data_IF_387731721530
#
_entry.id   IF_387731721530
#
_cell.length_a   1.000
_cell.length_b   1.000
_cell.length_c   1.000
_cell.angle_alpha   90.00
_cell.angle_beta   90.00
_cell.angle_gamma   90.00
#
_symmetry.space_group_name_H-M   'P 1'
#
loop_
_entity.id
_entity.type
_entity.pdbx_description
1 polymer ?
#
# COMPACT_ATOMS: atom_id res chain seq x y z
N UNK A 1 -27.82 10.12 -13.77
CA UNK A 1 -28.37 11.41 -13.52
C UNK A 1 -27.17 12.35 -12.31
N UNK A 2 -27.30 11.99 -11.40
CA UNK A 2 -26.85 12.72 -10.07
C UNK A 2 -25.12 13.81 -10.48
N UNK A 3 -24.79 12.85 -11.84
CA UNK A 3 -23.55 13.49 -11.83
C UNK A 3 -23.61 14.41 -12.65
N UNK A 4 -24.57 14.10 -13.67
CA UNK A 4 -24.73 15.01 -14.73
C UNK A 4 -25.56 16.31 -14.09
N UNK A 5 -25.15 17.05 -14.20
CA UNK A 5 -26.19 18.36 -13.80
C UNK A 5 -26.43 18.60 -12.92
N UNK A 6 -25.07 18.12 -11.61
CA UNK A 6 -24.70 18.28 -10.91
C UNK A 6 -24.27 19.49 -10.29
N UNK A 7 -24.71 20.39 -8.86
CA UNK A 7 -24.63 21.75 -8.51
C UNK A 7 -26.11 22.50 -9.34
N UNK A 8 -26.62 21.64 -9.99
CA UNK A 8 -28.36 22.49 -10.49
C UNK A 8 -28.83 22.52 -8.69
N UNK A 9 -29.58 23.88 -8.60
CA UNK A 9 -30.28 24.34 -7.91
C UNK A 9 -29.48 25.13 -6.72
N UNK A 10 -27.97 25.02 -6.77
CA UNK A 10 -27.05 25.59 -6.12
C UNK A 10 -26.70 26.87 -6.44
N UNK A 11 -25.35 27.58 -6.02
CA UNK A 11 -24.64 28.90 -5.84
C UNK A 11 -24.36 29.66 -7.55
N UNK A 12 -23.87 28.77 -8.96
CA UNK A 12 -23.50 28.85 -9.43
C UNK A 12 -25.15 28.50 -10.77
N UNK A 13 -25.37 27.13 -10.25
CA UNK A 13 -26.33 26.58 -11.19
C UNK A 13 -26.60 26.33 -12.55
N UNK A 14 -25.12 26.25 -12.70
CA UNK A 14 -24.66 25.59 -14.62
C UNK A 14 -24.90 24.40 -14.85
N UNK A 15 -24.86 23.18 -13.80
CA UNK A 15 -25.23 22.04 -13.41
C UNK A 15 -24.39 21.22 -14.69
N UNK A 16 -23.46 20.37 -14.21
CA UNK A 16 -22.38 19.64 -14.89
C UNK A 16 -22.87 19.08 -15.96
N UNK A 17 -21.86 19.02 -17.52
CA UNK A 17 -22.23 18.54 -18.32
C UNK A 17 -21.32 17.12 -18.64
N UNK A 18 -21.47 16.35 -19.40
CA UNK A 18 -20.71 15.00 -19.68
C UNK A 18 -19.40 15.38 -20.42
N UNK A 19 -19.10 16.72 -21.03
CA UNK A 19 -17.79 17.09 -21.40
C UNK A 19 -16.90 17.35 -20.72
N UNK A 20 -17.58 17.81 -19.47
CA UNK A 20 -16.81 18.73 -18.55
C UNK A 20 -16.47 17.74 -17.29
N UNK A 21 -17.06 16.58 -17.23
CA UNK A 21 -16.92 15.65 -16.34
C UNK A 21 -15.50 14.74 -17.08
N UNK A 22 -15.86 14.44 -18.34
CA UNK A 22 -14.55 13.93 -19.13
C UNK A 22 -13.54 14.64 -18.83
N UNK A 23 -13.67 16.10 -19.40
CA UNK A 23 -12.28 16.93 -19.39
C UNK A 23 -11.96 17.08 -17.49
N UNK A 24 -12.48 16.96 -16.78
CA UNK A 24 -12.03 16.76 -15.73
C UNK A 24 -11.27 15.50 -14.79
N UNK A 25 -11.90 14.65 -14.94
CA UNK A 25 -11.22 13.00 -14.91
C UNK A 25 -10.20 13.26 -15.81
N UNK A 26 -10.05 13.48 -16.97
CA UNK A 26 -8.86 13.47 -17.86
C UNK A 26 -7.38 14.17 -17.31
N UNK A 27 -7.88 14.91 -17.14
CA UNK A 27 -7.12 16.43 -16.12
C UNK A 27 -6.24 15.75 -14.90
N UNK A 28 -7.20 14.92 -14.34
CA UNK A 28 -6.64 14.38 -13.01
C UNK A 28 -6.36 12.79 -13.17
N UNK A 29 -6.37 12.50 -14.83
CA UNK A 29 -5.90 10.94 -14.71
C UNK A 29 -4.61 11.19 -14.42
N UNK A 30 -4.06 9.77 -13.98
CA UNK A 30 -2.69 9.28 -14.05
C UNK A 30 -2.22 7.73 -14.01
N UNK A 31 -1.73 6.60 -14.47
CA UNK A 31 -1.16 5.69 -14.34
C UNK A 31 -1.27 5.27 -13.54
N UNK A 32 -0.76 5.42 -12.24
CA UNK A 32 -1.08 5.41 -10.54
C UNK A 32 -2.03 5.21 -10.02
N UNK A 33 -3.25 5.98 -10.76
CA UNK A 33 -4.59 6.18 -9.84
C UNK A 33 -5.14 4.94 -9.85
N UNK A 34 -5.81 4.49 -8.94
CA UNK A 34 -6.74 3.43 -9.11
C UNK A 34 -8.11 3.80 -9.80
N UNK A 35 -8.64 2.70 -10.28
CA UNK A 35 -9.91 3.03 -10.41
C UNK A 35 -11.10 3.17 -9.30
N UNK A 36 -10.65 3.20 -8.30
CA UNK A 36 -11.48 3.07 -6.90
C UNK A 36 -11.01 4.52 -6.82
N UNK A 37 -10.61 5.03 -6.67
CA UNK A 37 -9.97 6.08 -6.46
C UNK A 37 -10.43 7.19 -7.43
N UNK A 38 -10.23 6.92 -8.44
CA UNK A 38 -11.01 7.85 -9.87
C UNK A 38 -12.57 7.73 -9.58
N UNK A 39 -13.55 7.36 -9.05
CA UNK A 39 -14.45 7.17 -8.96
C UNK A 39 -15.08 7.68 -7.66
N UNK A 40 -13.82 7.47 -6.66
CA UNK A 40 -14.28 7.69 -5.17
C UNK A 40 -14.34 10.12 -5.82
N UNK A 41 -13.44 9.62 -6.48
CA UNK A 41 -12.67 11.73 -6.69
C UNK A 41 -14.00 12.19 -7.58
N UNK A 42 -14.70 11.63 -8.23
CA UNK A 42 -16.13 11.69 -9.36
C UNK A 42 -17.07 11.76 -8.33
N UNK A 43 -17.47 10.95 -7.33
CA UNK A 43 -18.04 11.27 -6.24
C UNK A 43 -18.33 12.27 -5.30
N UNK A 44 -17.16 12.45 -4.95
CA UNK A 44 -16.91 13.53 -3.81
C UNK A 44 -17.13 15.04 -4.85
N UNK A 45 -16.42 14.95 -6.08
CA UNK A 45 -16.76 16.50 -6.75
C UNK A 45 -18.33 16.68 -6.97
N UNK A 46 -18.88 15.56 -7.44
CA UNK A 46 -20.35 15.98 -7.09
C UNK A 46 -21.16 16.35 -6.16
N UNK A 47 -20.68 15.50 -4.55
CA UNK A 47 -20.60 16.51 -3.70
C UNK A 47 -20.61 17.64 -2.97
N UNK A 48 -19.50 17.76 -3.48
CA UNK A 48 -18.92 19.79 -3.65
C UNK A 48 -19.71 20.90 -4.68
N UNK A 49 -19.92 20.02 -5.50
CA UNK A 49 -20.90 20.55 -6.59
C UNK A 49 -21.81 20.79 -6.08
N UNK A 50 -22.94 20.08 -4.91
CA UNK A 50 -23.78 19.98 -4.49
C UNK A 50 -23.47 20.74 -2.82
N UNK A 51 -22.66 21.39 -2.56
CA UNK A 51 -22.41 21.75 -1.15
C UNK A 51 -22.55 21.32 -0.20
N UNK A 52 -22.14 20.60 -0.23
CA UNK A 52 -22.83 19.08 0.44
C UNK A 52 -23.98 18.52 0.99
N UNK A 53 -25.13 18.80 -0.29
CA UNK A 53 -26.25 18.55 -0.08
C UNK A 53 -26.75 18.44 -1.47
N UNK A 54 -26.79 17.06 -1.36
CA UNK A 54 -27.15 15.82 -2.47
C UNK A 54 -28.61 15.93 -3.40
N UNK A 55 -28.14 16.83 -4.22
CA UNK A 55 -29.96 16.99 -4.64
C UNK A 55 -30.40 16.24 -5.39
N UNK A 56 -29.53 15.09 -5.63
CA UNK A 56 -29.60 13.73 -6.35
C UNK A 56 -29.19 12.57 -5.80
N UNK A 57 -29.25 10.89 -5.92
CA UNK A 57 -28.07 10.12 -5.91
C UNK A 57 -27.09 10.39 -6.79
N UNK A 58 -25.82 10.20 -6.09
CA UNK A 58 -24.99 9.94 -7.06
C UNK A 58 -24.43 8.66 -6.98
N UNK A 59 -23.76 7.86 -8.25
CA UNK A 59 -22.64 6.48 -8.57
C UNK A 59 -22.15 6.73 -9.51
N UNK A 60 -20.65 6.17 -8.94
CA UNK A 60 -20.01 5.72 -10.18
C UNK A 60 -19.36 4.46 -10.40
N UNK A 61 -18.94 4.20 -11.56
CA UNK A 61 -18.44 2.90 -11.88
C UNK A 61 -17.31 3.13 -12.73
N UNK A 62 -16.25 2.96 -12.41
CA UNK A 62 -14.43 3.28 -13.19
C UNK A 62 -14.13 1.40 -13.31
N UNK A 63 -14.11 1.58 -14.63
CA UNK A 63 -13.17 0.27 -14.92
C UNK A 63 -11.88 0.86 -15.69
N UNK A 64 -10.79 0.19 -15.61
CA UNK A 64 -9.63 0.36 -16.16
C UNK A 64 -8.82 -0.37 -16.44
N UNK A 65 -8.69 -0.44 -17.08
CA UNK A 65 -7.33 -1.77 -18.25
C UNK A 65 -6.02 -1.44 -17.63
N UNK A 66 -5.10 -2.17 -17.32
CA UNK A 66 -4.20 -1.59 -16.81
C UNK A 66 -2.77 -3.26 -17.44
N UNK A 67 -1.86 -3.28 -17.45
CA UNK A 67 -0.59 -4.07 -17.46
C UNK A 67 -0.63 -4.94 -15.72
N UNK A 68 -0.54 -5.81 -15.97
CA UNK A 68 0.10 -6.49 -14.45
C UNK A 68 1.77 -6.01 -14.12
N UNK A 69 1.28 -5.85 -12.84
CA UNK A 69 2.23 -5.21 -11.73
C UNK A 69 2.78 -6.04 -10.82
N UNK A 70 3.67 -6.33 -10.62
CA UNK A 70 4.10 -7.48 -9.81
C UNK A 70 4.66 -6.58 -8.76
N UNK A 71 4.70 -7.02 -7.54
CA UNK A 71 5.32 -6.34 -6.32
C UNK A 71 5.93 -7.50 -5.04
N UNK A 72 6.93 -7.26 -4.75
CA UNK A 72 7.72 -8.06 -3.95
C UNK A 72 7.69 -7.99 -2.48
N UNK A 73 7.46 -8.30 -1.53
CA UNK A 73 7.52 -7.80 -0.19
C UNK A 73 8.21 -8.80 0.52
N UNK A 74 9.28 -8.75 1.33
CA UNK A 74 10.14 -9.16 1.91
C UNK A 74 9.97 -8.82 3.81
N UNK A 75 9.52 -9.73 4.93
CA UNK A 75 9.73 -9.56 5.93
C UNK A 75 10.29 -10.52 7.05
N UNK A 76 11.33 -10.02 8.06
CA UNK A 76 11.77 -11.34 8.69
C UNK A 76 12.78 -12.18 7.87
N UNK A 77 14.18 -12.79 9.13
CA UNK A 77 15.07 -13.59 8.02
C UNK A 77 14.30 -15.09 8.49
N UNK A 78 14.75 -15.92 7.22
CA UNK A 78 14.80 -16.84 7.14
C UNK A 78 14.54 -18.19 8.75
N UNK A 79 14.01 -19.21 8.62
CA UNK A 79 13.85 -20.14 9.94
C UNK A 79 15.62 -20.27 10.05
N UNK A 80 16.45 -20.19 9.24
CA UNK A 80 17.90 -21.05 9.18
C UNK A 80 18.58 -19.51 8.69
N UNK A 81 19.48 -19.32 9.24
CA UNK A 81 20.68 -18.31 8.35
C UNK A 81 21.23 -19.01 6.82
N UNK A 82 20.95 -20.25 6.92
CA UNK A 82 21.20 -20.90 5.87
C UNK A 82 20.38 -20.84 4.67
N UNK A 83 19.08 -20.52 4.85
CA UNK A 83 17.70 -20.50 4.11
C UNK A 83 17.78 -19.22 3.89
N UNK A 84 18.31 -18.14 4.07
CA UNK A 84 18.17 -16.61 4.00
C UNK A 84 18.65 -16.63 2.30
N UNK A 85 19.76 -17.40 2.09
CA UNK A 85 20.60 -17.02 0.44
C UNK A 85 19.37 -17.21 -0.66
N UNK A 86 18.62 -18.93 -0.04
CA UNK A 86 17.82 -19.29 -0.99
C UNK A 86 16.27 -18.25 -1.22
N UNK A 87 15.86 -18.14 0.02
CA UNK A 87 15.00 -16.91 0.09
C UNK A 87 15.16 -15.49 -0.71
N UNK A 88 16.06 -15.10 -0.44
CA UNK A 88 16.80 -13.84 -1.08
C UNK A 88 17.41 -14.01 -2.55
N UNK A 89 17.78 -15.18 -3.17
CA UNK A 89 17.47 -15.61 -4.48
C UNK A 89 16.02 -15.57 -5.01
N UNK A 90 15.15 -16.14 -4.50
CA UNK A 90 13.57 -16.22 -4.71
C UNK A 90 13.44 -15.12 -4.54
N UNK A 91 13.48 -13.94 -4.15
CA UNK A 91 13.26 -12.96 -3.60
C UNK A 91 13.45 -11.94 -4.76
N UNK A 92 14.40 -11.68 -5.14
CA UNK A 92 15.40 -11.06 -6.15
C UNK A 92 15.71 -11.84 -7.53
N UNK A 93 14.62 -12.82 -7.47
CA UNK A 93 14.75 -13.39 -9.01
C UNK A 93 14.06 -12.77 -9.92
N UNK A 94 12.66 -11.98 -10.17
CA UNK A 94 11.95 -11.13 -11.02
C UNK A 94 12.62 -9.71 -10.51
N UNK A 95 12.48 -9.28 -11.75
CA UNK A 95 12.95 -7.94 -12.30
C UNK A 95 11.06 -6.60 -11.33
N UNK A 96 11.02 -6.83 -10.38
CA UNK A 96 10.06 -6.16 -10.07
C UNK A 96 10.74 -5.31 -8.73
N UNK A 97 9.07 -4.37 -8.47
CA UNK A 97 9.51 -3.93 -7.09
C UNK A 97 9.83 -4.69 -5.79
N UNK A 98 10.72 -4.42 -5.17
CA UNK A 98 11.20 -5.12 -4.00
C UNK A 98 11.18 -4.37 -2.60
N UNK A 99 10.16 -4.75 -1.61
CA UNK A 99 9.73 -3.90 -0.48
C UNK A 99 10.32 -4.67 0.67
N UNK A 100 11.40 -4.23 1.67
CA UNK A 100 11.98 -5.06 2.46
C UNK A 100 11.73 -4.83 3.80
N UNK A 101 11.12 -5.38 4.90
CA UNK A 101 10.59 -5.05 6.21
C UNK A 101 11.29 -5.32 7.41
N UNK A 102 12.04 -4.66 8.20
CA UNK A 102 12.54 -5.23 9.22
C UNK A 102 14.22 -4.89 9.73
N UNK A 103 14.53 -4.52 10.38
CA UNK A 103 16.12 -3.62 10.84
C UNK A 103 16.93 -5.15 10.13
N UNK A 104 16.67 -6.24 11.06
CA UNK A 104 17.70 -7.18 10.76
C UNK A 104 17.25 -8.01 9.16
N UNK A 105 15.96 -8.07 8.71
CA UNK A 105 16.37 -7.81 7.47
C UNK A 105 17.23 -7.14 5.98
N UNK A 106 16.77 -5.94 6.47
CA UNK A 106 17.21 -5.20 5.64
C UNK A 106 19.00 -5.24 5.96
N UNK A 107 19.48 -5.73 7.31
CA UNK A 107 20.97 -5.88 7.30
C UNK A 107 21.39 -7.37 6.40
N UNK A 108 20.38 -8.62 6.47
CA UNK A 108 20.58 -9.38 5.80
C UNK A 108 20.46 -9.34 4.01
N UNK A 109 19.93 -8.94 3.68
CA UNK A 109 19.92 -8.56 2.42
C UNK A 109 20.60 -7.35 1.63
N UNK A 110 21.22 -6.26 2.62
CA UNK A 110 22.34 -4.95 1.93
C UNK A 110 23.91 -6.13 2.16
N UNK A 111 23.61 -7.29 3.21
CA UNK A 111 25.02 -7.75 3.02
C UNK A 111 24.75 -8.82 1.90
N UNK A 112 23.46 -9.54 1.27
CA UNK A 112 23.39 -10.21 0.46
C UNK A 112 24.09 -9.24 -1.14
N UNK A 113 23.12 -7.78 -1.26
CA UNK A 113 23.74 -7.51 -2.26
C UNK A 113 25.07 -6.68 -2.18
N UNK A 114 25.48 -7.16 -1.27
CA UNK A 114 26.80 -6.35 -0.82
C UNK A 114 26.98 -4.63 -0.94
N UNK A 115 26.20 -4.10 -0.23
CA UNK A 115 25.84 -3.21 -0.28
C UNK A 115 25.56 -2.47 1.43
N UNK A 116 25.45 -1.38 1.78
CA UNK A 116 25.15 -0.64 2.47
C UNK A 116 23.58 0.01 3.16
N UNK A 117 23.42 -0.73 4.65
CA UNK A 117 22.13 0.08 4.97
C UNK A 117 22.34 1.79 4.94
N UNK A 118 21.46 2.53 4.72
CA UNK A 118 21.68 4.17 5.06
C UNK A 118 20.51 5.02 5.85
N UNK A 119 20.33 4.81 6.74
CA UNK A 119 19.05 5.02 7.60
C UNK A 119 19.10 6.10 7.88
N UNK A 120 17.77 6.51 6.75
CA UNK A 120 16.74 7.59 7.30
C UNK A 120 16.80 8.29 8.85
N UNK A 121 16.95 9.86 9.01
CA UNK A 121 16.59 10.35 10.42
C UNK A 121 15.08 11.56 10.09
N UNK A 122 14.56 10.98 9.44
CA UNK A 122 13.35 11.91 9.38
C UNK A 122 12.43 11.62 9.37
N UNK A 123 11.54 11.88 11.00
CA UNK A 123 10.40 11.32 11.28
C UNK A 123 9.17 12.63 10.06
N UNK A 124 8.26 11.71 9.23
CA UNK A 124 7.27 12.14 8.31
C UNK A 124 5.96 12.12 9.50
N UNK A 125 5.75 11.12 9.82
CA UNK A 125 4.64 10.87 10.98
C UNK A 125 5.41 10.23 11.97
N UNK A 126 4.94 10.60 12.96
CA UNK A 126 5.28 10.41 14.35
C UNK A 126 5.35 9.04 14.86
N UNK A 127 4.12 8.10 14.29
CA UNK A 127 3.84 6.65 14.30
C UNK A 127 4.53 5.78 13.77
N UNK A 128 5.04 6.77 12.77
CA UNK A 128 5.75 5.95 11.33
C UNK A 128 7.55 5.96 11.34
N UNK A 129 8.32 4.84 12.02
CA UNK A 129 9.09 4.83 11.65
C UNK A 129 9.88 5.41 10.30
N UNK A 130 11.32 5.85 10.26
CA UNK A 130 11.90 6.75 9.37
C UNK A 130 12.30 5.69 8.23
N UNK A 131 12.32 5.44 6.56
CA UNK A 131 12.83 4.50 5.88
C UNK A 131 14.44 4.39 6.42
N UNK A 132 14.95 3.52 5.44
CA UNK A 132 16.26 3.22 5.40
C UNK A 132 16.42 3.47 3.55
N UNK A 133 17.24 3.64 3.02
CA UNK A 133 17.73 2.95 1.80
C UNK A 133 19.07 2.05 1.58
N UNK A 134 19.01 0.98 0.59
CA UNK A 134 19.79 -0.14 0.02
C UNK A 134 19.49 0.20 -0.86
N UNK A 135 20.56 0.40 -1.98
CA UNK A 135 21.14 0.21 -3.09
C UNK A 135 20.37 -1.07 -3.93
N UNK A 136 19.77 -1.35 -4.93
CA UNK A 136 19.01 -2.53 -5.38
C UNK A 136 17.62 -2.99 -4.53
N UNK A 137 17.52 -1.81 -3.59
CA UNK A 137 16.15 -2.54 -3.47
C UNK A 137 15.04 -1.27 -3.29
N UNK A 138 14.21 -0.95 -3.60
CA UNK A 138 12.97 -0.01 -4.12
C UNK A 138 12.30 0.47 -2.80
N UNK A 139 12.29 -0.21 -1.76
CA UNK A 139 11.54 0.07 -0.21
C UNK A 139 12.51 -0.57 1.09
N UNK A 140 12.85 -0.08 1.39
CA UNK A 140 13.37 -0.80 2.53
C UNK A 140 12.62 0.03 4.03
N UNK A 141 11.77 -0.51 5.16
CA UNK A 141 11.31 0.28 6.02
C UNK A 141 11.63 -0.67 7.48
N UNK A 142 11.14 -0.21 8.46
CA UNK A 142 11.68 -0.70 9.96
C UNK A 142 10.96 -2.49 10.04
N UNK A 143 9.42 -2.72 10.11
CA UNK A 143 9.06 -3.95 9.70
C UNK A 143 8.07 -3.61 10.82
N UNK A 144 7.59 -4.37 11.60
CA UNK A 144 6.15 -4.69 12.10
C UNK A 144 5.22 -3.20 12.56
N UNK A 145 5.83 -2.33 12.98
CA UNK A 145 5.43 -0.87 13.46
C UNK A 145 4.22 -0.63 11.93
N UNK A 146 5.49 -0.20 10.81
CA UNK A 146 4.98 0.06 9.49
C UNK A 146 3.91 -1.27 8.86
N UNK A 147 4.36 -2.01 9.20
CA UNK A 147 3.18 -2.94 8.58
C UNK A 147 2.05 -3.16 9.23
N UNK A 148 1.62 -2.88 10.25
CA UNK A 148 0.73 -2.56 11.45
C UNK A 148 -0.06 -1.79 10.84
N UNK A 149 0.56 -0.56 10.53
CA UNK A 149 0.06 0.78 9.96
C UNK A 149 -0.76 0.64 8.91
N UNK A 150 0.03 -0.32 8.10
CA UNK A 150 -0.32 -0.41 6.10
C UNK A 150 -1.86 -1.80 6.79
N UNK A 151 -2.06 -2.36 7.29
CA UNK A 151 -2.41 -3.19 7.53
C UNK A 151 -4.16 -2.51 8.16
N UNK A 152 -3.70 -1.08 8.81
CA UNK A 152 -5.34 0.06 9.30
C UNK A 152 -5.14 0.71 8.04
N UNK A 153 -4.35 1.04 7.04
CA UNK A 153 -5.09 1.54 6.04
C UNK A 153 -5.62 0.74 4.93
N UNK A 154 -4.85 -0.95 4.61
CA UNK A 154 -6.19 -1.31 4.26
C UNK A 154 -7.44 -1.76 4.31
N UNK A 155 -7.69 -1.35 6.07
CA UNK A 155 -9.52 -1.50 6.09
C UNK A 155 -9.40 -0.34 5.80
N UNK A 156 -9.17 0.54 6.31
CA UNK A 156 -10.06 1.71 6.13
C UNK A 156 -10.17 1.99 4.17
N UNK A 157 -9.40 1.83 3.46
CA UNK A 157 -9.12 1.71 1.72
C UNK A 157 -10.85 0.96 1.67
N UNK A 158 -11.10 -0.49 2.53
CA UNK A 158 -12.15 -1.32 2.16
C UNK A 158 -13.26 -0.65 2.67
N UNK A 159 -13.56 0.49 3.71
CA UNK A 159 -14.44 0.97 4.10
C UNK A 159 -14.54 2.39 3.48
N UNK A 160 -14.66 3.68 4.50
CA UNK A 160 -14.67 4.83 3.79
C UNK A 160 -13.74 5.35 3.20
N UNK A 161 -12.57 4.90 2.93
CA UNK A 161 -11.48 5.48 2.42
C UNK A 161 -10.46 6.76 2.86
N UNK A 162 -10.83 7.04 4.49
CA UNK A 162 -10.91 8.84 4.78
C UNK A 162 -9.39 8.71 4.89
N UNK A 163 -8.61 7.87 4.65
CA UNK A 163 -7.15 7.66 5.28
C UNK A 163 -6.61 8.22 3.37
N UNK A 164 -7.18 8.18 2.59
CA UNK A 164 -6.88 8.39 1.03
C UNK A 164 -5.99 9.13 0.97
N UNK A 165 -6.21 10.43 1.42
CA UNK A 165 -5.30 11.91 0.98
C UNK A 165 -4.19 12.05 1.76
N UNK A 166 -3.99 10.78 3.02
CA UNK A 166 -2.76 11.17 4.01
C UNK A 166 -1.60 10.27 3.13
N UNK A 167 -2.35 8.63 2.84
CA UNK A 167 -1.74 7.52 2.09
C UNK A 167 -1.16 7.52 0.71
N UNK A 168 -2.01 8.64 0.28
CA UNK A 168 -1.67 8.76 -1.15
C UNK A 168 -0.43 9.86 -1.47
N UNK A 169 -0.17 11.11 -0.86
CA UNK A 169 0.92 12.03 -0.51
C UNK A 169 1.66 11.93 0.44
N UNK A 170 1.73 11.20 1.21
CA UNK A 170 2.60 11.43 2.30
C UNK A 170 3.95 10.44 1.96
N UNK A 171 5.07 10.56 2.18
CA UNK A 171 6.04 9.63 1.76
C UNK A 171 7.07 9.14 2.61
N UNK A 172 6.53 8.61 3.85
CA UNK A 172 6.67 7.27 5.03
C UNK A 172 6.79 6.64 4.40
N UNK A 173 6.95 5.49 4.99
CA UNK A 173 7.47 4.11 4.85
C UNK A 173 5.83 3.09 4.77
N UNK A 174 5.05 3.89 5.40
CA UNK A 174 3.59 3.03 5.58
C UNK A 174 2.82 3.06 4.32
N UNK A 175 2.85 4.92 4.02
CA UNK A 175 1.76 5.25 3.10
C UNK A 175 2.06 5.15 1.51
N UNK A 176 4.14 4.81 1.27
CA UNK A 176 4.99 4.54 0.17
C UNK A 176 4.20 2.74 0.30
N UNK A 177 4.55 1.95 0.98
CA UNK A 177 3.75 0.49 1.01
C UNK A 177 2.67 0.50 0.45
N UNK A 178 1.72 1.45 0.93
CA UNK A 178 0.36 1.72 0.48
C UNK A 178 0.10 2.07 -0.75
N UNK A 179 0.71 2.58 -1.39
CA UNK A 179 1.19 3.22 -2.80
C UNK A 179 1.06 2.04 -3.60
N UNK A 180 2.36 1.28 -3.59
CA UNK A 180 2.54 -0.11 -3.99
C UNK A 180 1.70 -0.88 -4.04
N UNK A 181 1.10 -0.98 -2.91
CA UNK A 181 0.37 -2.49 -2.47
C UNK A 181 -1.15 -2.34 -3.18
N UNK A 182 -1.70 -1.00 -2.79
CA UNK A 182 -2.78 -0.60 -2.89
C UNK A 182 -3.43 0.01 -4.43
N UNK A 183 -2.41 0.43 -5.01
CA UNK A 183 -2.89 1.40 -6.24
C UNK A 183 -1.46 0.38 -7.51
N UNK A 184 -1.02 0.50 -7.48
CA UNK A 184 0.19 -0.02 -8.30
C UNK A 184 0.11 -1.41 -8.76
N UNK A 185 0.09 -2.13 -7.53
CA UNK A 185 0.79 -4.00 -8.17
C UNK A 185 -0.98 -4.41 -7.99
N UNK A 186 -0.84 -5.55 -9.08
CA UNK A 186 -2.06 -6.69 -9.32
C UNK A 186 -1.64 -7.37 -9.12
N UNK A 187 -0.58 -7.87 -8.96
CA UNK A 187 0.41 -9.72 -8.51
C UNK A 187 0.78 -9.37 -6.79
N UNK A 188 0.88 -9.43 -5.77
CA UNK A 188 1.74 -9.33 -4.64
C UNK A 188 2.58 -10.95 -4.01
N UNK A 189 4.12 -10.79 -3.86
CA UNK A 189 4.52 -12.06 -3.23
C UNK A 189 4.84 -11.65 -2.32
N UNK A 190 4.98 -12.46 -1.19
CA UNK A 190 5.04 -12.07 0.22
C UNK A 190 5.90 -13.09 0.49
N UNK A 191 7.36 -12.36 0.92
CA UNK A 191 8.03 -13.53 1.54
C UNK A 191 7.71 -13.40 2.70
N UNK A 192 8.28 -14.23 3.50
CA UNK A 192 7.84 -14.20 5.40
C UNK A 192 8.87 -15.08 5.75
N UNK A 193 9.63 -14.82 6.15
CA UNK A 193 10.74 -15.28 7.23
C UNK A 193 10.44 -15.24 8.72
N UNK A 194 10.89 -16.79 9.32
CA UNK A 194 10.12 -17.62 10.05
C UNK A 194 11.12 -18.00 10.87
N UNK A 195 11.94 -16.81 11.16
CA UNK A 195 12.85 -16.87 12.43
C UNK A 195 12.49 -16.21 13.49
N UNK A 196 12.53 -17.76 15.24
CA UNK A 196 12.10 -17.25 15.76
C UNK A 196 13.22 -16.87 16.61
N UNK A 197 13.53 -15.43 16.84
CA UNK A 197 14.44 -14.88 17.51
C UNK A 197 15.15 -15.52 19.46
N UNK A 198 16.20 -16.46 19.23
CA UNK A 198 16.36 -17.17 20.04
C UNK A 198 16.12 -16.88 21.51
N UNK A 199 16.61 -14.90 21.71
CA UNK A 199 16.04 -14.28 22.86
C UNK A 199 14.94 -14.26 23.26
N UNK A 200 13.61 -14.91 22.42
CA UNK A 200 12.54 -14.64 22.82
C UNK A 200 12.11 -16.35 23.41
N UNK A 201 12.66 -16.76 24.69
CA UNK A 201 12.44 -17.23 25.48
C UNK A 201 11.41 -16.89 26.41
N UNK A 202 11.38 -15.17 26.44
CA UNK A 202 10.28 -14.62 27.41
C UNK A 202 9.13 -14.39 26.43
N UNK A 203 8.14 -14.87 27.51
CA UNK A 203 6.43 -14.76 26.47
C UNK A 203 6.33 -13.61 25.89
N UNK A 204 6.40 -12.16 26.01
CA UNK A 204 6.51 -11.34 25.28
C UNK A 204 6.76 -11.03 24.18
N UNK A 205 8.27 -12.07 23.58
CA UNK A 205 8.54 -11.67 22.56
C UNK A 205 7.96 -12.85 21.75
N UNK A 206 7.29 -14.01 22.28
CA UNK A 206 6.70 -15.04 21.07
C UNK A 206 5.21 -14.06 20.81
N UNK A 207 4.91 -13.02 21.46
CA UNK A 207 3.70 -12.24 20.86
C UNK A 207 3.94 -11.54 19.63
N UNK A 208 5.42 -11.19 19.15
CA UNK A 208 5.93 -10.43 18.33
C UNK A 208 5.98 -11.24 17.29
N UNK A 209 6.65 -12.58 17.05
CA UNK A 209 6.25 -13.66 15.94
C UNK A 209 5.02 -14.06 15.22
N UNK A 210 3.91 -14.18 16.21
CA UNK A 210 2.59 -14.61 16.31
C UNK A 210 1.92 -13.61 15.69
N UNK A 211 2.24 -11.90 15.94
CA UNK A 211 1.94 -10.86 15.34
C UNK A 211 1.86 -10.70 14.17
N UNK A 212 3.54 -10.93 13.81
CA UNK A 212 3.99 -10.68 12.43
C UNK A 212 3.01 -11.60 11.36
N UNK A 213 3.23 -13.20 11.93
CA UNK A 213 2.16 -13.61 11.34
C UNK A 213 0.73 -13.54 11.10
N UNK A 214 -0.09 -12.67 11.91
CA UNK A 214 -1.26 -12.26 12.08
C UNK A 214 -1.22 -11.22 10.99
N UNK A 215 -0.51 -10.14 11.08
CA UNK A 215 -0.61 -9.04 10.10
C UNK A 215 -0.15 -9.66 8.97
N UNK A 216 0.17 -9.93 8.04
CA UNK A 216 0.49 -10.57 7.21
C UNK A 216 -0.49 -11.15 6.21
N UNK A 217 -1.09 -12.35 7.81
CA UNK A 217 -1.92 -13.22 7.11
C UNK A 217 -3.30 -12.06 6.85
N UNK A 218 -3.65 -11.22 8.05
CA UNK A 218 -4.82 -10.32 7.82
C UNK A 218 -4.36 -9.22 6.39
N UNK A 219 -3.27 -8.88 6.14
CA UNK A 219 -3.02 -7.78 4.69
C UNK A 219 -3.44 -8.66 3.86
N UNK A 220 -3.01 -10.05 3.83
CA UNK A 220 -2.83 -10.68 2.55
C UNK A 220 -4.63 -10.59 1.94
N UNK A 221 -5.38 -10.98 2.96
CA UNK A 221 -7.12 -11.27 3.10
C UNK A 221 -7.22 -9.92 2.95
N UNK A 222 -7.22 -8.80 3.19
CA UNK A 222 -7.43 -7.78 2.90
C UNK A 222 -7.61 -6.86 1.27
N UNK A 223 -5.77 -7.62 0.77
CA UNK A 223 -5.54 -7.08 -0.58
C UNK A 223 -6.33 -8.07 -1.37
N UNK A 224 -6.59 -9.34 -0.69
CA UNK A 224 -7.30 -10.17 -2.17
C UNK A 224 -9.13 -9.78 -2.25
N UNK A 225 -9.44 -9.04 -0.88
CA UNK A 225 -10.74 -8.30 -1.51
C UNK A 225 -10.49 -6.86 -2.00
N UNK A 226 -9.54 -6.60 -2.31
CA UNK A 226 -8.97 -5.24 -3.19
C UNK A 226 -8.62 -6.18 -4.75
N UNK A 227 -8.78 -7.41 -4.88
CA UNK A 227 -8.85 -7.79 -6.28
C UNK A 227 -7.15 -8.45 -6.73
N UNK A 228 -6.51 -8.06 -5.92
CA UNK A 228 -4.97 -8.37 -5.63
C UNK A 228 -5.01 -10.14 -6.12
N UNK A 229 -3.64 -10.50 -6.64
CA UNK A 229 -3.53 -11.38 -6.59
C UNK A 229 -2.10 -11.81 -5.92
N UNK A 230 -2.19 -12.93 -4.80
CA UNK A 230 -1.32 -12.86 -3.54
C UNK A 230 -1.21 -14.49 -3.21
N UNK A 231 0.52 -13.90 -3.48
CA UNK A 231 1.13 -15.58 -3.05
C UNK A 231 1.98 -15.24 -1.74
N UNK A 232 1.36 -16.29 -0.91
CA UNK A 232 2.71 -16.00 0.40
C UNK A 232 3.63 -16.76 0.44
N UNK A 233 4.48 -16.97 0.54
CA UNK A 233 5.93 -17.74 0.54
C UNK A 233 6.70 -17.65 2.07
N UNK A 234 6.86 -18.89 2.61
CA UNK A 234 7.17 -18.65 4.00
C UNK A 234 8.53 -19.79 4.40
N UNK A 235 9.63 -18.94 4.49
CA UNK A 235 11.18 -19.45 4.95
C UNK A 235 11.86 -19.20 6.36
#
# INVERSE_FOLDING_TARGET
DGAVHAGVGETLNFGWTREEISAFLVGLYSPSLSSKNLATILVDHCDLLYNHKPGDDTSALCVKRRERKKVSLLVGPATSPNDDEQMLSSFFFDDNPHIVCGGTTCSIVARYLHKEVKGGLDYIDVDVPPISYIEGVDLATEGIITLNKVLSLSKDYQGQNKSYFDWSFKEDGASLIARMLFEDATDIKFYVGCAVNPAHQDPRYQINFKMKMQIIDNLAKELKKMGKHIEVKYY
#
